data_IF_421077902738
#
_entry.id   IF_421077902738
#
_cell.length_a   1.000
_cell.length_b   1.000
_cell.length_c   1.000
_cell.angle_alpha   90.00
_cell.angle_beta   90.00
_cell.angle_gamma   90.00
#
_symmetry.space_group_name_H-M   'P 1'
#
loop_
_entity.id
_entity.type
_entity.pdbx_description
1 polymer ?
#
# COMPACT_ATOMS: atom_id res chain seq x y z
N UNK A 1 20.21 9.66 14.41
CA UNK A 1 18.77 9.08 13.48
C UNK A 1 19.74 7.76 13.55
N UNK A 2 19.34 6.35 13.96
CA UNK A 2 19.65 4.69 13.66
C UNK A 2 18.03 4.40 12.35
N UNK A 3 18.85 4.48 11.35
CA UNK A 3 18.18 4.41 10.63
C UNK A 3 17.70 2.65 9.95
N UNK A 4 18.63 2.01 10.69
CA UNK A 4 18.48 0.67 11.18
C UNK A 4 17.10 0.13 11.79
N UNK A 5 16.98 0.48 12.74
CA UNK A 5 15.68 0.21 13.72
C UNK A 5 14.51 0.84 13.11
N UNK A 6 14.59 2.25 12.65
CA UNK A 6 13.47 2.40 11.74
C UNK A 6 13.08 2.03 10.40
N UNK A 7 13.70 1.42 9.22
CA UNK A 7 13.43 0.48 8.13
C UNK A 7 12.74 -0.90 8.69
N UNK A 8 13.46 -1.27 10.00
CA UNK A 8 12.92 -3.01 10.40
C UNK A 8 11.78 -2.83 10.87
N UNK A 9 11.28 -1.03 11.61
CA UNK A 9 9.84 -1.53 11.85
C UNK A 9 8.90 -0.75 11.05
N UNK A 10 9.38 -0.12 9.85
CA UNK A 10 8.80 0.39 8.53
C UNK A 10 8.34 -0.94 8.03
N UNK A 11 8.86 -1.94 7.84
CA UNK A 11 9.02 -3.32 6.91
C UNK A 11 7.72 -4.05 7.85
N UNK A 12 8.25 -4.55 9.11
CA UNK A 12 7.01 -4.59 10.15
C UNK A 12 5.46 -4.32 10.03
N UNK A 13 5.68 -2.89 9.64
CA UNK A 13 4.41 -2.48 9.53
C UNK A 13 3.64 -2.43 8.33
N UNK A 14 4.83 -2.69 7.03
CA UNK A 14 4.00 -2.98 5.82
C UNK A 14 3.62 -4.37 5.60
N UNK A 15 4.37 -5.62 6.29
CA UNK A 15 3.52 -6.58 6.23
C UNK A 15 2.47 -6.90 7.19
N UNK A 16 2.24 -6.53 8.08
CA UNK A 16 1.47 -6.42 9.26
C UNK A 16 -0.16 -5.94 8.49
N UNK A 17 0.43 -4.65 7.53
CA UNK A 17 -0.80 -3.65 6.80
C UNK A 17 -1.07 -4.61 5.82
N UNK A 18 -0.21 -5.15 5.03
CA UNK A 18 -0.83 -5.90 3.57
C UNK A 18 -1.47 -7.33 4.38
N UNK A 19 -0.92 -7.98 5.32
CA UNK A 19 -1.68 -9.33 5.96
C UNK A 19 -3.09 -9.04 6.33
N UNK A 20 -3.73 -8.20 6.48
CA UNK A 20 -4.77 -7.75 8.10
C UNK A 20 -5.72 -7.88 6.99
N UNK A 21 -5.48 -7.17 5.59
CA UNK A 21 -6.84 -7.71 4.70
C UNK A 21 -7.19 -8.76 3.68
N UNK A 22 -6.22 -9.58 3.58
CA UNK A 22 -6.10 -11.06 3.26
C UNK A 22 -6.76 -11.94 4.13
N UNK A 23 -6.54 -11.72 6.01
CA UNK A 23 -6.47 -12.31 6.96
C UNK A 23 -7.97 -12.64 7.59
N UNK A 24 -8.69 -11.02 7.77
CA UNK A 24 -9.79 -10.44 8.00
C UNK A 24 -10.93 -10.88 6.40
N UNK A 25 -10.48 -10.87 5.24
CA UNK A 25 -11.83 -11.00 4.56
C UNK A 25 -10.84 -11.67 3.16
N UNK A 26 -10.48 -13.09 3.43
CA UNK A 26 -9.96 -13.23 1.39
C UNK A 26 -11.01 -13.79 0.89
N UNK A 27 -11.80 -13.62 0.66
CA UNK A 27 -12.94 -13.32 -0.30
C UNK A 27 -13.37 -11.86 -0.92
N UNK A 28 -13.26 -10.84 -0.03
CA UNK A 28 -13.20 -9.54 -0.31
C UNK A 28 -11.95 -9.04 -1.06
N UNK A 29 -10.97 -9.59 -0.74
CA UNK A 29 -9.68 -9.12 -0.96
C UNK A 29 -9.44 -9.48 -2.14
N UNK A 30 -9.62 -11.37 -2.91
CA UNK A 30 -9.47 -12.05 -4.04
C UNK A 30 -10.33 -11.16 -4.68
N UNK A 31 -11.61 -10.42 -4.75
CA UNK A 31 -13.00 -9.70 -5.59
C UNK A 31 -11.61 -8.31 -5.73
N UNK A 32 -11.33 -7.91 -4.88
CA UNK A 32 -10.28 -6.59 -5.20
C UNK A 32 -9.06 -6.44 -6.12
N UNK A 33 -8.37 -8.00 -5.90
CA UNK A 33 -7.39 -8.04 -6.30
C UNK A 33 -8.06 -8.26 -8.11
N UNK A 34 -8.86 -9.35 -8.27
CA UNK A 34 -9.20 -9.78 -9.39
C UNK A 34 -9.67 -8.24 -10.40
N UNK A 35 -9.99 -7.10 -9.57
CA UNK A 35 -11.07 -5.98 -10.24
C UNK A 35 -9.42 -4.96 -10.52
N UNK A 36 -8.39 -5.21 -9.82
CA UNK A 36 -7.30 -4.20 -10.27
C UNK A 36 -6.75 -5.16 -11.58
N UNK A 37 -6.65 -6.67 -11.77
CA UNK A 37 -6.08 -7.30 -12.66
C UNK A 37 -6.69 -6.70 -14.22
N UNK A 38 -7.93 -6.08 -14.04
CA UNK A 38 -8.75 -5.58 -15.73
C UNK A 38 -8.82 -4.32 -15.58
N UNK A 39 -8.24 -3.55 -14.30
CA UNK A 39 -7.55 -2.30 -14.65
C UNK A 39 -6.09 -1.81 -16.13
N UNK A 40 -6.35 -0.85 -16.86
CA UNK A 40 -5.42 -0.55 -18.02
C UNK A 40 -4.30 -0.20 -17.29
N UNK A 41 -2.97 -0.41 -17.53
CA UNK A 41 -1.91 -0.02 -17.21
C UNK A 41 -1.74 1.76 -17.38
N UNK A 42 -2.86 2.47 -17.90
CA UNK A 42 -2.13 3.83 -17.42
C UNK A 42 -3.31 3.91 -15.95
N UNK A 43 -4.53 3.77 -15.68
CA UNK A 43 -5.57 3.52 -14.47
C UNK A 43 -4.80 2.98 -13.28
N UNK A 44 -3.52 2.30 -13.52
CA UNK A 44 -2.71 1.72 -12.45
C UNK A 44 -1.66 2.53 -11.99
N UNK A 45 -0.86 2.92 -13.20
CA UNK A 45 0.02 4.37 -12.86
C UNK A 45 -0.72 5.73 -12.11
N UNK A 46 -1.61 5.58 -12.59
CA UNK A 46 -2.63 6.79 -12.20
C UNK A 46 -3.02 6.93 -10.62
N UNK A 47 -3.18 5.40 -10.18
CA UNK A 47 -3.40 5.48 -8.83
C UNK A 47 -2.40 5.17 -8.33
N UNK A 48 -1.04 4.74 -8.76
CA UNK A 48 0.30 4.47 -7.55
C UNK A 48 0.56 6.17 -7.87
N UNK A 49 0.52 7.11 -9.04
CA UNK A 49 0.73 8.36 -8.56
C UNK A 49 0.22 9.18 -7.48
N UNK A 50 -1.42 8.96 -7.74
CA UNK A 50 -1.77 9.67 -6.17
C UNK A 50 -2.17 8.86 -4.96
N UNK A 51 -1.41 7.71 -4.99
CA UNK A 51 -0.57 7.34 -3.44
C UNK A 51 0.45 7.78 -3.03
N UNK A 52 1.50 8.14 -4.54
CA UNK A 52 3.04 8.59 -4.13
C UNK A 52 2.56 10.03 -3.70
N UNK A 53 1.51 10.71 -4.35
CA UNK A 53 1.43 12.25 -3.84
C UNK A 53 0.81 12.59 -2.29
N UNK A 54 -0.01 11.81 -2.12
CA UNK A 54 -0.89 11.59 -0.79
C UNK A 54 0.16 11.19 0.05
N UNK A 55 1.40 10.58 -0.25
CA UNK A 55 2.54 9.99 0.58
C UNK A 55 3.48 10.88 0.74
N UNK A 56 3.99 11.52 -0.04
CA UNK A 56 4.34 12.69 -0.19
C UNK A 56 3.75 14.43 0.56
N UNK A 57 2.81 14.39 0.48
CA UNK A 57 1.93 15.41 1.45
C UNK A 57 2.18 14.87 2.48
N UNK A 58 1.56 13.95 3.03
CA UNK A 58 1.71 13.51 4.41
C UNK A 58 2.94 13.86 4.91
N UNK A 59 4.45 13.27 4.55
CA UNK A 59 5.40 13.71 4.55
C UNK A 59 6.03 14.76 4.76
N UNK A 60 5.02 15.99 3.93
CA UNK A 60 5.60 17.39 3.94
C UNK A 60 4.61 17.78 5.09
N UNK A 61 3.52 17.56 5.50
CA UNK A 61 2.77 17.96 6.83
C UNK A 61 2.99 17.44 7.89
N UNK A 62 3.96 16.43 8.38
CA UNK A 62 4.18 15.65 9.35
C UNK A 62 5.65 16.34 9.79
#
# INVERSE_FOLDING_TARGET
MDWGSATWGAIGLVLVIEGVLPFVSPAGWRRTFSQLLRLRDGQIRFCALLSILAGGLVLLLA
#
